data_IF_091268353225
#
_entry.id   IF_091268353225
#
_cell.length_a   1.000
_cell.length_b   1.000
_cell.length_c   1.000
_cell.angle_alpha   90.00
_cell.angle_beta   90.00
_cell.angle_gamma   90.00
#
_symmetry.space_group_name_H-M   'P 1'
#
loop_
_entity.id
_entity.type
_entity.pdbx_description
1 polymer ?
#
# COMPACT_ATOMS: atom_id res chain seq x y z
N UNK A 1 -34.15 -1.07 -65.24
CA UNK A 1 -33.19 -0.23 -65.37
C UNK A 1 -31.76 -1.36 -65.10
N UNK A 2 -31.35 -2.54 -66.39
CA UNK A 2 -30.52 -3.26 -66.09
C UNK A 2 -29.58 -3.81 -64.92
N UNK A 3 -29.36 -4.92 -65.05
CA UNK A 3 -28.21 -5.89 -64.59
C UNK A 3 -27.14 -5.73 -65.37
N UNK A 4 -25.66 -5.81 -65.25
CA UNK A 4 -25.22 -7.41 -65.70
C UNK A 4 -23.59 -7.30 -65.02
N UNK A 5 -23.04 -8.11 -64.56
CA UNK A 5 -22.35 -9.09 -64.41
C UNK A 5 -20.91 -8.36 -65.22
N UNK A 6 -19.73 -8.34 -65.02
CA UNK A 6 -18.43 -9.63 -64.50
C UNK A 6 -17.28 -9.27 -63.80
N UNK A 7 -16.50 -10.48 -63.42
CA UNK A 7 -15.51 -10.91 -63.52
C UNK A 7 -14.67 -10.82 -64.84
N UNK A 8 -13.69 -11.08 -64.55
CA UNK A 8 -12.40 -11.54 -64.61
C UNK A 8 -11.01 -12.19 -63.95
N UNK A 9 -10.58 -13.30 -63.25
CA UNK A 9 -9.22 -13.96 -62.86
C UNK A 9 -7.92 -13.35 -64.06
N UNK A 10 -7.37 -12.97 -63.71
CA UNK A 10 -5.86 -13.37 -64.09
C UNK A 10 -4.75 -13.60 -63.47
N UNK A 11 -3.98 -14.73 -63.52
CA UNK A 11 -3.07 -15.58 -62.76
C UNK A 11 -1.71 -14.94 -62.71
N UNK A 12 -1.11 -15.01 -62.16
CA UNK A 12 0.66 -15.11 -61.98
C UNK A 12 1.70 -15.57 -60.06
N UNK A 13 2.26 -16.34 -60.37
CA UNK A 13 3.32 -16.33 -59.28
C UNK A 13 4.73 -15.42 -58.98
N UNK A 14 4.83 -15.53 -57.63
CA UNK A 14 6.58 -14.90 -57.56
C UNK A 14 6.35 -14.76 -56.24
N UNK A 15 7.28 -15.35 -55.84
CA UNK A 15 7.95 -14.99 -54.31
C UNK A 15 9.77 -15.21 -54.36
N UNK A 16 10.56 -14.94 -53.89
CA UNK A 16 10.58 -14.39 -52.66
C UNK A 16 11.89 -13.11 -52.27
N UNK A 17 11.91 -11.98 -51.12
CA UNK A 17 12.97 -11.17 -50.74
C UNK A 17 12.66 -10.22 -50.45
N UNK A 18 13.54 -9.97 -49.07
CA UNK A 18 14.16 -9.28 -48.15
C UNK A 18 14.22 -7.79 -48.93
N UNK A 19 13.32 -6.98 -47.52
CA UNK A 19 14.21 -6.09 -46.97
C UNK A 19 13.73 -5.55 -45.87
N UNK A 20 14.28 -5.86 -44.36
CA UNK A 20 13.82 -5.68 -43.36
C UNK A 20 15.35 -4.54 -42.20
N UNK A 21 15.03 -3.50 -42.55
CA UNK A 21 15.84 -3.11 -41.74
C UNK A 21 15.32 -1.34 -41.70
N UNK A 22 14.51 -0.90 -41.62
CA UNK A 22 14.20 0.02 -41.04
C UNK A 22 12.77 0.49 -40.06
N UNK A 23 12.44 -0.56 -39.27
CA UNK A 23 11.68 -0.49 -38.09
C UNK A 23 12.18 -0.41 -36.79
N UNK A 24 12.50 1.02 -36.98
CA UNK A 24 11.85 1.77 -35.39
C UNK A 24 12.62 1.97 -34.22
N UNK A 25 13.62 2.62 -34.31
CA UNK A 25 14.19 3.39 -32.82
C UNK A 25 13.46 3.96 -31.94
N UNK A 26 11.89 4.16 -32.12
CA UNK A 26 10.86 4.75 -31.55
C UNK A 26 10.31 2.77 -30.94
N UNK A 27 10.02 2.23 -31.67
CA UNK A 27 9.49 1.17 -30.79
C UNK A 27 10.10 0.75 -29.75
N UNK A 28 11.73 0.55 -30.45
CA UNK A 28 12.93 0.10 -29.36
C UNK A 28 12.17 1.00 -27.72
N UNK A 29 12.00 2.10 -27.65
CA UNK A 29 12.33 2.69 -26.65
C UNK A 29 10.88 2.31 -25.86
N UNK A 30 9.72 2.73 -26.28
CA UNK A 30 9.12 1.82 -25.54
C UNK A 30 8.70 0.61 -25.19
N UNK A 31 9.64 -0.42 -26.03
CA UNK A 31 9.40 -1.97 -25.72
C UNK A 31 11.03 -1.82 -24.58
N UNK A 32 11.52 -1.19 -24.80
CA UNK A 32 12.64 -1.05 -23.25
C UNK A 32 12.17 -0.63 -22.26
N UNK A 33 11.06 0.26 -22.43
CA UNK A 33 10.69 0.73 -20.71
C UNK A 33 9.54 -0.06 -20.45
N UNK A 34 8.77 -1.08 -21.03
CA UNK A 34 8.00 -1.43 -20.78
C UNK A 34 8.49 -2.97 -20.21
N UNK A 35 9.93 -3.42 -20.71
CA UNK A 35 10.29 -4.39 -19.79
C UNK A 35 11.33 -4.40 -18.50
N UNK A 36 11.22 -2.94 -18.08
CA UNK A 36 11.85 -2.83 -16.46
C UNK A 36 10.66 -3.12 -15.77
N UNK A 37 9.23 -2.69 -15.62
CA UNK A 37 8.57 -2.72 -14.99
C UNK A 37 7.65 -4.22 -15.39
N UNK A 38 7.60 -4.61 -16.40
CA UNK A 38 7.16 -6.00 -16.60
C UNK A 38 8.73 -6.88 -15.97
N UNK A 39 9.51 -6.53 -15.46
CA UNK A 39 10.36 -7.73 -14.63
C UNK A 39 9.99 -7.53 -13.24
N UNK A 40 9.34 -7.10 -12.60
CA UNK A 40 8.59 -7.29 -11.35
C UNK A 40 7.34 -7.64 -10.91
N UNK A 41 6.41 -7.77 -12.35
CA UNK A 41 5.32 -8.62 -12.39
C UNK A 41 5.38 -10.46 -12.65
N UNK A 42 6.60 -10.67 -12.89
CA UNK A 42 6.85 -12.19 -12.28
C UNK A 42 6.37 -12.00 -10.98
N UNK A 43 5.33 -12.69 -10.64
CA UNK A 43 5.40 -13.07 -9.28
C UNK A 43 6.64 -13.93 -8.54
N UNK A 44 7.32 -14.74 -9.49
CA UNK A 44 7.77 -15.75 -8.41
C UNK A 44 9.40 -14.91 -8.15
N UNK A 45 10.10 -14.07 -8.49
CA UNK A 45 11.11 -12.98 -8.43
C UNK A 45 10.78 -12.31 -7.30
N UNK A 46 9.05 -11.54 -7.04
CA UNK A 46 8.63 -10.99 -6.15
C UNK A 46 8.84 -11.41 -4.52
N UNK A 47 8.32 -13.08 -4.73
CA UNK A 47 7.96 -13.71 -3.69
C UNK A 47 9.51 -14.12 -3.27
N UNK A 48 10.09 -14.25 -4.11
CA UNK A 48 11.70 -14.71 -3.46
C UNK A 48 12.90 -13.61 -2.73
N UNK A 49 12.32 -12.44 -3.50
CA UNK A 49 12.65 -11.41 -2.56
C UNK A 49 12.53 -10.70 -1.61
N UNK A 50 11.12 -11.34 -1.61
CA UNK A 50 10.21 -10.71 -0.67
C UNK A 50 10.58 -11.38 0.49
N UNK A 51 10.56 -12.54 0.45
CA UNK A 51 11.25 -13.85 1.21
C UNK A 51 12.54 -13.64 2.14
N UNK A 52 13.57 -13.46 0.88
CA UNK A 52 14.57 -12.51 1.54
C UNK A 52 14.90 -11.52 2.42
N UNK A 53 13.89 -10.21 2.33
CA UNK A 53 13.79 -9.36 2.43
C UNK A 53 13.14 -9.13 4.15
N UNK A 54 12.03 -9.69 4.39
CA UNK A 54 11.08 -10.22 5.74
C UNK A 54 12.17 -10.23 6.63
N UNK A 55 12.77 -11.02 6.69
CA UNK A 55 13.83 -11.53 8.16
C UNK A 55 14.39 -10.11 8.45
N UNK A 56 15.01 -9.39 7.59
CA UNK A 56 15.71 -8.14 7.45
C UNK A 56 15.12 -6.81 8.17
N UNK A 57 13.76 -6.92 7.94
CA UNK A 57 12.50 -6.07 8.36
C UNK A 57 11.87 -6.53 9.43
N UNK A 58 11.88 -7.99 9.85
CA UNK A 58 11.17 -8.32 11.09
C UNK A 58 11.95 -8.35 12.57
N UNK A 59 13.36 -8.90 12.27
CA UNK A 59 14.54 -8.83 13.30
C UNK A 59 14.61 -7.35 13.67
N UNK A 60 14.91 -6.63 13.02
CA UNK A 60 15.21 -5.15 13.35
C UNK A 60 14.64 -4.73 14.46
N UNK A 61 12.65 -4.30 13.55
CA UNK A 61 11.60 -4.03 13.84
C UNK A 61 11.13 -4.46 15.46
N UNK A 62 11.52 -5.96 15.31
CA UNK A 62 11.53 -6.16 17.07
C UNK A 62 12.43 -5.73 17.88
N UNK A 63 13.93 -5.88 17.48
CA UNK A 63 14.61 -5.31 18.55
C UNK A 63 14.65 -3.96 18.74
N UNK A 64 15.06 -3.29 17.72
CA UNK A 64 14.40 -1.35 18.10
C UNK A 64 13.49 -1.15 18.43
N UNK A 65 12.00 -1.68 18.10
CA UNK A 65 10.80 -1.01 19.21
C UNK A 65 10.87 -1.84 20.40
N UNK A 66 11.52 -2.75 20.98
CA UNK A 66 11.50 -3.29 22.37
C UNK A 66 12.22 -2.09 23.11
N UNK A 67 13.51 -2.29 22.33
CA UNK A 67 14.72 -1.23 23.14
C UNK A 67 14.19 -0.08 23.17
N UNK A 68 13.64 0.54 22.06
CA UNK A 68 13.22 2.00 22.28
C UNK A 68 12.05 2.24 23.08
N UNK A 69 11.35 1.40 23.01
CA UNK A 69 10.23 1.02 23.88
C UNK A 69 10.55 1.15 25.73
N UNK A 70 11.22 0.44 26.14
CA UNK A 70 11.95 0.22 27.25
C UNK A 70 13.16 1.17 27.69
N UNK A 71 13.87 1.78 26.78
CA UNK A 71 14.30 2.63 26.98
C UNK A 71 13.52 4.12 27.50
N UNK A 72 12.70 4.33 26.34
CA UNK A 72 11.71 5.39 26.65
C UNK A 72 10.69 5.17 28.05
N UNK A 73 10.44 4.27 28.19
CA UNK A 73 9.41 3.78 29.90
C UNK A 73 10.74 3.60 31.22
N UNK A 74 11.34 3.46 31.06
CA UNK A 74 12.15 3.56 32.42
C UNK A 74 13.63 4.02 32.45
N UNK A 75 13.68 4.92 31.39
CA UNK A 75 15.34 5.49 31.59
C UNK A 75 15.18 7.37 30.31
N UNK A 76 13.46 7.28 29.72
CA UNK A 76 13.90 8.88 29.43
C UNK A 76 13.40 9.56 30.69
N UNK A 77 13.58 10.63 31.08
CA UNK A 77 13.21 11.51 32.11
C UNK A 77 11.93 12.00 31.83
N UNK A 78 11.60 12.54 32.98
CA UNK A 78 9.88 13.06 32.76
C UNK A 78 10.31 14.66 31.65
N UNK A 79 8.96 14.86 30.91
CA UNK A 79 9.30 16.41 30.80
C UNK A 79 9.06 17.33 32.04
N UNK A 80 9.19 18.50 31.42
CA UNK A 80 8.90 19.98 32.46
C UNK A 80 7.68 20.11 32.80
N UNK A 81 6.87 20.29 31.72
CA UNK A 81 5.40 20.09 31.49
C UNK A 81 4.41 18.94 31.20
N UNK A 82 4.85 17.97 31.09
CA UNK A 82 3.86 16.50 30.84
C UNK A 82 4.20 15.48 31.98
N UNK A 83 5.48 15.67 32.87
CA UNK A 83 6.01 14.70 33.55
C UNK A 83 5.81 13.89 33.25
N UNK A 84 5.64 12.46 33.74
CA UNK A 84 5.68 11.09 33.09
C UNK A 84 5.02 10.71 31.60
N UNK A 85 3.71 11.56 31.76
CA UNK A 85 3.21 11.27 30.31
C UNK A 85 3.59 11.86 28.99
N UNK A 86 4.89 12.06 28.94
CA UNK A 86 5.94 12.38 27.85
C UNK A 86 6.07 10.77 27.68
N UNK A 87 6.02 10.07 28.28
CA UNK A 87 6.84 9.00 27.72
C UNK A 87 5.34 7.83 27.18
N UNK A 88 4.44 8.46 26.79
CA UNK A 88 3.14 8.21 26.05
C UNK A 88 4.07 8.07 24.51
N UNK A 89 4.41 9.39 24.07
CA UNK A 89 5.38 9.80 22.97
C UNK A 89 5.95 8.47 22.31
N UNK A 90 6.50 7.73 22.67
CA UNK A 90 7.00 6.61 22.40
C UNK A 90 6.62 5.11 21.40
N UNK A 91 5.31 5.70 21.82
CA UNK A 91 4.43 4.77 20.79
C UNK A 91 3.52 6.18 20.32
N UNK A 92 2.74 7.56 20.56
CA UNK A 92 2.15 7.87 20.19
C UNK A 92 2.68 7.97 18.77
N UNK A 93 3.48 9.10 19.08
CA UNK A 93 4.53 9.67 17.42
C UNK A 93 4.96 8.33 16.49
N UNK A 94 5.29 7.80 16.92
CA UNK A 94 5.33 6.71 15.72
C UNK A 94 4.47 6.45 15.14
N UNK A 95 3.20 5.90 15.94
CA UNK A 95 1.92 5.70 14.94
C UNK A 95 1.17 6.77 14.61
N UNK A 96 1.35 8.14 15.26
CA UNK A 96 0.78 8.98 13.93
C UNK A 96 1.42 9.49 12.79
N UNK A 97 2.84 9.22 12.77
CA UNK A 97 3.86 9.53 11.62
C UNK A 97 3.13 8.00 10.62
N UNK A 98 3.18 6.77 10.55
CA UNK A 98 2.88 5.60 10.17
C UNK A 98 1.68 5.85 9.83
N UNK A 99 0.43 6.52 10.68
CA UNK A 99 -0.80 6.57 10.02
C UNK A 99 -0.97 7.13 9.17
N UNK A 100 -0.35 8.29 8.38
CA UNK A 100 -0.60 9.30 6.98
C UNK A 100 0.86 8.83 6.43
N UNK A 101 1.94 8.49 6.58
CA UNK A 101 2.97 7.64 6.02
C UNK A 101 2.62 6.82 5.21
N UNK A 102 1.70 5.83 5.77
CA UNK A 102 0.77 4.71 5.41
C UNK A 102 -0.42 4.59 4.11
N UNK A 103 -1.22 6.24 4.77
CA UNK A 103 -2.02 6.44 3.83
C UNK A 103 -1.56 7.05 2.45
N UNK A 104 -0.52 7.73 2.69
CA UNK A 104 0.76 8.47 1.70
C UNK A 104 0.93 6.93 0.57
N UNK A 105 1.68 5.79 1.48
CA UNK A 105 1.66 4.76 0.36
C UNK A 105 0.73 3.71 -0.41
N UNK A 106 -0.74 3.86 0.54
CA UNK A 106 -1.70 3.48 -0.27
C UNK A 106 -2.04 4.93 -1.23
N UNK A 107 -2.09 5.82 -1.08
CA UNK A 107 -2.08 7.00 -2.13
C UNK A 107 -1.78 7.01 -3.78
N UNK A 108 -0.38 6.45 -2.81
CA UNK A 108 1.14 6.18 -3.68
C UNK A 108 0.42 5.16 -5.03
N UNK A 109 -0.01 3.63 -4.35
CA UNK A 109 -0.34 2.38 -4.97
C UNK A 109 -1.61 2.56 -5.30
N UNK A 110 -2.55 3.64 -5.15
CA UNK A 110 -3.67 3.93 -5.75
C UNK A 110 -3.25 4.87 -7.24
N UNK A 111 -2.77 5.51 -7.49
CA UNK A 111 -2.02 6.44 -8.32
C UNK A 111 -1.18 5.16 -9.57
N UNK A 112 -0.32 4.73 -8.87
CA UNK A 112 -0.01 3.53 -10.00
C UNK A 112 -1.04 2.90 -10.62
N UNK A 113 -1.92 2.10 -9.76
CA UNK A 113 -2.99 0.99 -10.30
C UNK A 113 -3.90 1.89 -11.13
N UNK A 114 -4.20 3.48 -10.82
CA UNK A 114 -4.86 3.97 -12.11
C UNK A 114 -4.44 4.37 -13.43
N UNK A 115 -3.52 4.84 -13.46
CA UNK A 115 -2.99 5.44 -14.26
C UNK A 115 -1.60 4.19 -15.21
N UNK A 116 -0.94 3.88 -14.48
CA UNK A 116 -0.20 2.34 -14.77
C UNK A 116 -1.08 0.36 -14.97
N UNK A 117 -2.35 0.90 -14.68
CA UNK A 117 -2.80 -0.54 -13.93
C UNK A 117 -2.12 -1.50 -13.65
N UNK A 118 -1.16 -1.21 -12.95
CA UNK A 118 -0.02 -2.26 -12.07
C UNK A 118 -0.78 -2.76 -11.39
N UNK A 119 -0.60 -4.75 -11.54
CA UNK A 119 -1.31 -5.47 -10.54
C UNK A 119 -1.11 -5.37 -9.35
N UNK A 120 0.37 -5.40 -8.97
CA UNK A 120 0.55 -5.49 -7.89
C UNK A 120 0.43 -4.32 -6.90
N UNK A 121 0.21 -2.57 -7.58
CA UNK A 121 -0.40 -1.88 -7.03
C UNK A 121 -1.53 -1.70 -6.31
N UNK A 122 -2.01 -2.63 -7.02
CA UNK A 122 -3.98 -3.01 -6.37
C UNK A 122 -3.76 -3.63 -5.18
N UNK A 123 -3.18 -4.93 -5.16
CA UNK A 123 -2.83 -5.72 -4.18
C UNK A 123 -1.87 -4.65 -3.26
N UNK A 124 -1.07 -3.83 -3.46
CA UNK A 124 -0.59 -3.02 -2.13
C UNK A 124 -1.45 -2.85 -1.44
N UNK A 125 -2.15 -1.63 -2.56
CA UNK A 125 -3.20 -0.77 -1.32
C UNK A 125 -4.35 -1.57 -0.79
N UNK A 126 -4.89 -2.81 -1.33
CA UNK A 126 -5.50 -3.81 -0.21
C UNK A 126 -4.68 -3.61 0.82
N UNK A 127 -3.67 -4.10 0.81
CA UNK A 127 -2.86 -5.07 2.16
C UNK A 127 -2.29 -3.70 3.04
N UNK A 128 -2.03 -2.47 2.38
CA UNK A 128 -1.73 -1.24 3.22
C UNK A 128 -3.20 -1.21 3.94
N UNK A 129 -4.53 -0.88 3.56
CA UNK A 129 -5.04 -0.62 4.05
C UNK A 129 -5.57 -1.18 5.17
N UNK A 130 -5.54 -2.60 6.12
CA UNK A 130 -5.95 -2.88 7.63
C UNK A 130 -4.35 -2.42 8.20
N UNK A 131 -3.42 -2.87 7.46
CA UNK A 131 -2.23 -2.05 8.48
C UNK A 131 -2.55 -0.98 9.55
N UNK A 132 -2.94 0.02 7.94
CA UNK A 132 -2.98 1.68 8.32
C UNK A 132 -3.99 1.93 9.00
N UNK A 133 -4.75 1.11 9.06
CA UNK A 133 -6.23 1.39 10.00
C UNK A 133 -6.42 0.68 10.95
N UNK A 134 -5.23 -0.29 11.46
CA UNK A 134 -5.16 -0.89 13.06
C UNK A 134 -4.24 0.28 13.55
N UNK A 135 -3.00 0.69 13.04
CA UNK A 135 -2.40 1.99 13.18
C UNK A 135 -2.50 3.56 13.54
N UNK A 136 -3.51 3.62 12.61
CA UNK A 136 -4.47 4.89 13.02
C UNK A 136 -5.23 4.82 14.36
N UNK A 137 -5.91 3.66 14.55
CA UNK A 137 -6.58 3.10 15.89
C UNK A 137 -5.68 3.70 17.03
N UNK A 138 -4.73 2.92 17.22
CA UNK A 138 -3.45 3.00 17.79
C UNK A 138 -3.26 4.36 18.44
N UNK A 139 -2.65 5.01 17.16
CA UNK A 139 -2.66 6.27 17.39
C UNK A 139 -3.95 7.42 17.81
N UNK A 140 -5.12 6.65 17.50
CA UNK A 140 -6.53 7.52 18.16
C UNK A 140 -6.40 7.23 19.81
N UNK A 141 -5.99 5.89 20.01
CA UNK A 141 -6.37 5.71 21.62
C UNK A 141 -5.03 6.05 22.16
N UNK A 142 -4.23 6.02 21.45
CA UNK A 142 -3.08 6.79 21.92
C UNK A 142 -2.93 8.30 22.56
N UNK A 143 -3.34 8.76 21.51
CA UNK A 143 -3.36 10.07 22.17
C UNK A 143 -4.13 10.47 22.52
N UNK A 144 -5.84 9.70 22.43
CA UNK A 144 -6.91 9.95 23.46
C UNK A 144 -6.29 9.91 24.64
N UNK A 145 -5.32 9.24 25.59
CA UNK A 145 -4.60 8.27 26.22
C UNK A 145 -3.70 9.67 26.97
N UNK A 146 -3.30 9.94 26.19
CA UNK A 146 -1.68 11.19 26.45
C UNK A 146 -2.93 12.77 26.42
N UNK A 147 -4.40 12.86 25.78
CA UNK A 147 -4.68 14.33 25.72
C UNK A 147 -5.11 14.20 27.28
N UNK A 148 -5.71 13.01 28.46
CA UNK A 148 -6.45 13.37 28.91
C UNK A 148 -5.66 14.04 30.24
N UNK A 149 -4.65 13.81 30.74
CA UNK A 149 -3.38 14.45 31.38
C UNK A 149 -2.92 15.96 30.90
N UNK A 150 -3.03 16.12 29.88
CA UNK A 150 -2.07 17.22 29.07
C UNK A 150 -3.37 18.67 29.13
N UNK A 151 -5.04 17.70 28.62
CA UNK A 151 -5.87 19.30 28.62
C UNK A 151 -7.00 19.10 29.36
N UNK A 152 -6.95 17.85 29.96
CA UNK A 152 -8.00 17.09 31.17
C UNK A 152 -9.16 16.85 30.25
N UNK A 153 -9.52 16.50 28.81
CA UNK A 153 -10.41 15.65 28.39
C UNK A 153 -9.57 14.61 27.52
N UNK A 154 -10.64 13.36 27.28
CA UNK A 154 -10.15 12.71 26.27
C UNK A 154 -10.11 12.78 24.87
N UNK A 155 -11.20 13.51 24.52
CA UNK A 155 -11.45 14.46 23.50
C UNK A 155 -11.56 15.96 23.14
N UNK A 156 -11.23 16.35 22.14
CA UNK A 156 -11.83 18.08 21.18
C UNK A 156 -11.62 17.83 20.34
N UNK A 157 -12.94 18.47 19.88
CA UNK A 157 -12.92 18.42 18.16
C UNK A 157 -12.41 19.61 17.26
N UNK A 158 -10.90 19.32 17.26
CA UNK A 158 -10.01 20.43 17.15
C UNK A 158 -9.77 19.48 15.45
N UNK A 159 -8.84 20.70 14.57
CA UNK A 159 -8.94 20.07 13.23
C UNK A 159 -7.92 19.36 13.15
N UNK A 160 -6.56 19.02 13.91
CA UNK A 160 -5.72 17.74 13.89
C UNK A 160 -6.48 16.51 14.43
N UNK A 161 -7.35 16.25 15.50
CA UNK A 161 -7.54 15.00 15.86
C UNK A 161 -8.46 14.77 14.60
N UNK A 162 -9.64 15.67 14.58
CA UNK A 162 -10.61 15.62 14.13
C UNK A 162 -10.36 14.48 12.29
N UNK A 163 -9.58 16.00 11.94
CA UNK A 163 -8.31 14.71 10.57
C UNK A 163 -7.86 13.61 10.32
N UNK A 164 -7.13 13.78 11.52
CA UNK A 164 -6.89 11.80 11.87
C UNK A 164 -7.97 11.17 12.00
N UNK A 165 -9.22 11.35 12.73
CA UNK A 165 -10.24 10.80 13.13
C UNK A 165 -10.88 10.69 11.16
N UNK A 166 -10.82 11.39 10.52
CA UNK A 166 -11.03 11.17 9.14
C UNK A 166 -10.40 9.89 8.48
N UNK A 167 -9.01 10.60 8.55
CA UNK A 167 -7.63 9.30 8.06
C UNK A 167 -8.48 7.98 8.48
N UNK A 168 -8.83 7.53 9.59
CA UNK A 168 -9.24 6.60 9.93
C UNK A 168 -10.74 6.15 8.85
N UNK A 169 -11.52 6.79 9.01
CA UNK A 169 -12.92 6.54 8.24
C UNK A 169 -12.32 6.28 6.40
N UNK A 170 -11.35 7.16 6.27
CA UNK A 170 -10.76 6.69 4.91
C UNK A 170 -10.01 5.53 4.73
N UNK A 171 -9.44 4.99 5.60
CA UNK A 171 -8.64 3.50 5.53
C UNK A 171 -9.86 2.50 5.67
N UNK A 172 -11.10 2.47 6.17
CA UNK A 172 -12.10 1.97 6.37
C UNK A 172 -13.26 1.84 4.95
N UNK A 173 -13.07 3.10 4.70
CA UNK A 173 -13.66 3.51 3.66
C UNK A 173 -13.28 2.51 2.19
N UNK A 174 -11.68 2.30 1.90
CA UNK A 174 -11.04 1.90 1.42
C UNK A 174 -11.12 -0.11 1.37
N UNK A 175 -10.99 -0.06 2.39
CA UNK A 175 -11.35 -1.36 2.85
C UNK A 175 -12.65 -1.83 2.22
N UNK A 176 -13.74 -1.25 2.66
CA UNK A 176 -15.23 -1.49 2.30
C UNK A 176 -15.43 -1.51 0.86
N UNK A 177 -14.66 -0.58 0.52
CA UNK A 177 -15.05 -0.38 -1.42
C UNK A 177 -14.63 -1.09 -2.30
N UNK A 178 -13.39 -1.93 -1.46
CA UNK A 178 -12.98 -2.83 -2.81
C UNK A 178 -13.66 -4.36 -2.06
N UNK A 179 -14.59 -4.38 -0.89
CA UNK A 179 -15.70 -5.16 -1.02
C UNK A 179 -16.68 -4.94 -1.72
N UNK A 180 -17.13 -3.38 -1.79
CA UNK A 180 -18.60 -3.63 -2.32
C UNK A 180 -19.28 -3.96 -3.58
N UNK A 181 -18.09 -4.35 -4.70
CA UNK A 181 -18.55 -4.76 -6.01
C UNK A 181 -18.68 -6.19 -6.01
N UNK A 182 -19.15 -7.32 -7.13
CA UNK A 182 -19.12 -8.45 -7.49
C UNK A 182 -17.84 -8.39 -7.92
N UNK A 183 -17.97 -7.58 -8.90
CA UNK A 183 -16.68 -7.43 -10.17
C UNK A 183 -15.31 -6.79 -9.73
N UNK A 184 -14.50 -7.32 -9.12
CA UNK A 184 -13.14 -7.03 -8.29
C UNK A 184 -12.32 -5.66 -8.82
N UNK A 185 -12.53 -5.85 -10.02
CA UNK A 185 -11.97 -4.38 -10.94
C UNK A 185 -12.65 -2.93 -10.47
N UNK A 186 -13.96 -2.84 -10.92
CA UNK A 186 -14.66 -2.38 -10.11
C UNK A 186 -14.41 -1.65 -8.95
N UNK A 187 -14.68 -2.45 -7.69
CA UNK A 187 -14.42 -1.91 -6.43
C UNK A 187 -12.93 -1.45 -6.37
N UNK A 188 -11.51 -2.15 -7.00
CA UNK A 188 -10.23 -1.60 -7.16
C UNK A 188 -9.77 -0.43 -7.39
N UNK A 189 -10.47 -0.25 -8.06
CA UNK A 189 -10.82 1.57 -8.98
C UNK A 189 -11.64 2.71 -8.53
N UNK A 190 -12.90 2.27 -7.85
CA UNK A 190 -13.63 2.85 -6.35
C UNK A 190 -12.63 3.08 -5.29
N UNK A 191 -11.62 2.30 -5.16
CA UNK A 191 -11.26 1.96 -3.78
C UNK A 191 -9.95 3.08 -4.03
N UNK A 192 -8.82 3.23 -5.29
CA UNK A 192 -8.26 3.43 -5.56
C UNK A 192 -8.40 5.61 -5.20
N UNK A 193 -9.57 5.49 -6.03
CA UNK A 193 -10.30 7.00 -6.34
C UNK A 193 -10.58 7.54 -4.93
N UNK A 194 -11.02 6.76 -3.84
CA UNK A 194 -11.02 7.45 -2.59
C UNK A 194 -9.55 7.38 -1.99
N UNK A 195 -8.39 6.85 -1.88
CA UNK A 195 -7.45 6.71 -2.20
C UNK A 195 -6.78 7.86 -1.92
N UNK A 196 -6.67 8.66 -3.55
CA UNK A 196 -6.16 9.64 -3.80
C UNK A 196 -7.11 10.58 -3.16
N UNK A 197 -8.47 10.68 -3.35
CA UNK A 197 -9.04 11.89 -2.54
C UNK A 197 -9.06 12.12 -1.06
N UNK A 198 -8.50 11.19 -0.17
CA UNK A 198 -8.15 11.11 1.11
C UNK A 198 -6.75 11.43 1.32
N UNK A 199 -5.91 11.53 -0.05
CA UNK A 199 -4.39 12.14 0.46
C UNK A 199 -4.53 13.70 0.89
N UNK A 200 -5.31 14.60 0.03
CA UNK A 200 -5.67 15.54 0.74
C UNK A 200 -6.04 15.76 1.84
N UNK A 201 -6.49 15.14 2.57
CA UNK A 201 -6.47 14.97 4.38
C UNK A 201 -4.79 14.81 4.94
N UNK A 202 -3.64 14.25 4.12
CA UNK A 202 -2.44 14.53 5.10
C UNK A 202 -1.95 16.10 5.49
N UNK A 203 -2.07 17.12 4.13
CA UNK A 203 -1.56 18.17 4.05
C UNK A 203 -2.51 19.13 5.61
N UNK A 204 -3.84 18.71 5.52
CA UNK A 204 -4.67 18.91 6.72
C UNK A 204 -3.51 18.35 7.72
N UNK A 205 -4.02 17.49 8.24
CA UNK A 205 -3.14 16.94 9.30
C UNK A 205 -2.09 17.55 9.68
N UNK A 206 -1.12 17.68 8.85
CA UNK A 206 0.49 18.09 8.75
C UNK A 206 0.32 19.50 9.41
N UNK A 207 -0.49 20.44 8.83
CA UNK A 207 -0.54 22.02 8.61
C UNK A 207 -1.51 22.16 9.61
N UNK A 208 -2.35 21.26 10.28
CA UNK A 208 -3.95 21.85 10.93
C UNK A 208 -3.20 22.68 12.33
N UNK A 209 -2.12 22.41 12.60
CA UNK A 209 -1.78 23.55 13.69
C UNK A 209 -0.89 24.91 13.66
N UNK A 210 -0.65 25.14 12.42
CA UNK A 210 -0.90 26.39 11.50
C UNK A 210 -1.68 27.06 11.17
N UNK A 211 -2.76 26.19 10.53
CA UNK A 211 -3.84 26.69 10.11
C UNK A 211 -4.71 27.40 11.31
N UNK A 212 -4.76 26.33 12.28
CA UNK A 212 -6.21 26.59 13.40
C UNK A 212 -5.82 27.13 14.51
N UNK A 213 -4.33 27.21 14.87
CA UNK A 213 -3.80 27.23 15.87
C UNK A 213 -4.53 26.27 17.18
N UNK A 214 -3.96 25.11 17.24
CA UNK A 214 -4.87 24.25 17.75
C UNK A 214 -4.03 23.59 18.95
N UNK A 215 -4.98 23.24 20.13
CA UNK A 215 -4.21 22.73 21.39
C UNK A 215 -2.69 21.59 20.82
N UNK A 216 -2.68 21.51 19.67
CA UNK A 216 -1.76 20.58 19.91
C UNK A 216 -0.34 21.33 19.76
N UNK A 217 1.09 20.64 20.47
CA UNK A 217 2.25 21.44 19.93
C UNK A 217 2.67 21.38 19.00
N UNK A 218 3.49 22.28 18.32
CA UNK A 218 4.33 22.48 16.75
C UNK A 218 5.18 21.39 17.15
N UNK A 219 5.30 21.06 15.53
CA UNK A 219 6.51 19.74 15.75
C UNK A 219 8.07 20.22 16.37
N UNK A 220 7.99 19.37 16.95
CA UNK A 220 9.72 19.93 17.82
C UNK A 220 10.67 18.77 16.69
N UNK A 221 10.49 18.29 16.29
CA UNK A 221 11.20 17.83 14.94
C UNK A 221 11.29 18.33 13.68
N UNK A 222 11.82 18.96 12.88
CA UNK A 222 11.52 19.76 11.68
C UNK A 222 12.70 19.34 10.54
N UNK A 223 12.41 19.43 9.78
CA UNK A 223 13.51 19.10 8.60
C UNK A 223 14.74 19.95 8.22
N UNK A 224 14.28 21.53 8.71
CA UNK A 224 14.98 22.66 8.40
C UNK A 224 15.83 23.17 10.12
N UNK A 225 15.31 22.97 11.19
CA UNK A 225 15.91 23.38 12.31
C UNK A 225 16.19 22.47 13.32
N UNK A 226 17.28 22.44 14.09
CA UNK A 226 17.53 22.21 14.96
C UNK A 226 16.25 21.17 16.24
N UNK A 227 16.40 19.55 16.54
CA UNK A 227 15.65 19.48 17.45
C UNK A 227 15.56 20.09 18.50
N UNK A 228 14.23 20.34 19.43
CA UNK A 228 13.69 21.27 20.41
C UNK A 228 13.92 20.42 21.72
N UNK A 229 13.85 19.19 21.41
CA UNK A 229 13.96 18.21 22.32
C UNK A 229 14.97 17.37 22.57
N UNK A 230 15.24 17.42 24.01
CA UNK A 230 16.93 17.12 24.51
C UNK A 230 17.25 15.44 23.48
N UNK A 231 18.43 15.01 23.50
CA UNK A 231 18.84 14.22 23.16
C UNK A 231 18.71 12.62 23.96
N UNK A 232 18.36 12.97 25.57
CA UNK A 232 17.79 11.89 26.42
C UNK A 232 16.68 11.51 25.22
N UNK A 233 15.81 12.44 25.16
CA UNK A 233 14.38 11.90 25.16
C UNK A 233 14.13 11.46 23.32
N UNK A 234 15.23 12.48 22.40
CA UNK A 234 15.52 11.85 20.88
C UNK A 234 15.87 10.19 20.66
N UNK A 235 16.59 9.76 21.34
CA UNK A 235 16.90 8.80 20.94
C UNK A 235 16.04 7.32 21.22
N UNK A 236 15.49 6.99 22.36
CA UNK A 236 14.21 6.07 22.41
C UNK A 236 13.39 6.77 21.40
N UNK A 237 13.59 7.87 20.91
CA UNK A 237 11.75 8.02 20.18
C UNK A 237 12.29 7.79 18.84
N UNK A 238 13.93 8.18 18.25
CA UNK A 238 14.28 7.24 16.94
C UNK A 238 14.55 6.09 16.81
N UNK A 239 14.69 5.25 18.12
CA UNK A 239 14.63 3.44 17.84
C UNK A 239 13.12 3.44 18.03
N UNK A 240 12.03 3.78 18.66
CA UNK A 240 10.64 3.33 18.29
C UNK A 240 10.35 3.66 17.34
N UNK A 241 10.42 5.07 16.57
CA UNK A 241 10.05 5.33 15.33
C UNK A 241 10.45 4.68 14.20
N UNK A 242 11.81 4.17 14.17
CA UNK A 242 12.48 3.30 13.04
C UNK A 242 12.12 1.64 13.10
N UNK A 243 12.06 1.43 14.46
CA UNK A 243 11.30 -0.30 14.90
C UNK A 243 10.14 -0.16 14.72
N UNK A 244 9.03 0.49 14.36
CA UNK A 244 7.31 0.61 14.21
C UNK A 244 7.50 0.98 12.77
N UNK A 245 8.41 1.38 12.31
CA UNK A 245 8.08 1.89 10.64
C UNK A 245 8.40 0.38 9.57
N UNK A 246 10.35 -0.26 10.51
CA UNK A 246 10.61 -1.22 9.82
C UNK A 246 9.45 -2.83 10.31
N UNK A 247 8.64 -2.50 11.18
CA UNK A 247 7.43 -3.63 11.78
C UNK A 247 6.17 -3.18 10.84
N UNK A 248 6.18 -2.06 10.23
CA UNK A 248 4.69 -2.10 9.81
C UNK A 248 5.39 -2.29 8.00
N UNK A 249 6.26 -2.17 7.50
CA UNK A 249 6.99 -2.90 6.56
C UNK A 249 6.97 -4.24 5.85
N UNK A 250 6.99 -4.80 7.30
CA UNK A 250 7.51 -6.21 7.56
C UNK A 250 6.09 -6.75 7.47
N UNK A 251 5.18 -6.52 8.25
CA UNK A 251 3.87 -6.96 8.22
C UNK A 251 2.85 -6.77 7.09
N UNK A 252 3.14 -5.33 6.02
CA UNK A 252 2.90 -4.89 4.70
C UNK A 252 3.54 -6.05 4.03
N UNK A 253 4.20 -6.33 3.93
CA UNK A 253 5.20 -7.43 2.51
C UNK A 253 4.91 -8.77 3.45
N UNK A 254 4.45 -9.13 4.44
CA UNK A 254 4.38 -10.63 4.54
C UNK A 254 2.75 -10.25 4.15
N UNK A 255 2.15 -9.17 4.29
CA UNK A 255 0.31 -9.62 3.78
C UNK A 255 0.50 -9.63 2.01
N UNK A 256 0.98 -8.99 1.49
CA UNK A 256 0.82 -8.80 0.14
C UNK A 256 2.24 -9.68 -0.77
N UNK A 257 3.08 -10.64 0.16
CA UNK A 257 3.29 -11.63 -0.38
C UNK A 257 2.37 -13.31 -0.08
N UNK A 258 1.56 -13.10 0.78
CA UNK A 258 0.41 -14.00 1.20
C UNK A 258 -0.78 -13.97 -0.11
N UNK A 259 -1.24 -12.30 -0.50
CA UNK A 259 -2.26 -12.34 -1.12
C UNK A 259 -1.78 -12.53 -2.79
N UNK A 260 -0.04 -12.42 -2.99
CA UNK A 260 0.73 -12.86 -4.06
C UNK A 260 -0.02 -14.38 -4.36
N UNK A 261 0.61 -15.22 -3.34
CA UNK A 261 0.70 -16.54 -3.60
C UNK A 261 -0.86 -17.35 -3.15
N UNK A 262 -1.78 -16.35 -2.29
CA UNK A 262 -3.05 -16.55 -2.93
C UNK A 262 -3.87 -16.76 -4.38
N UNK A 263 -3.55 -15.60 -4.87
CA UNK A 263 -3.28 -15.47 -6.00
C UNK A 263 -3.12 -16.62 -7.08
N UNK A 264 -2.02 -17.25 -6.97
CA UNK A 264 -1.36 -17.97 -7.57
C UNK A 264 -2.20 -19.19 -7.60
N UNK A 265 -2.38 -19.32 -6.28
CA UNK A 265 -3.32 -21.05 -6.08
C UNK A 265 -4.53 -20.64 -6.54
N UNK A 266 -5.26 -19.62 -6.18
CA UNK A 266 -6.44 -19.59 -7.12
C UNK A 266 -6.37 -19.94 -8.67
N UNK A 267 -5.07 -18.96 -9.28
CA UNK A 267 -5.31 -19.70 -10.15
C UNK A 267 -5.13 -21.24 -11.01
N UNK A 268 -4.22 -21.69 -10.24
CA UNK A 268 -4.09 -23.29 -10.56
C UNK A 268 -5.44 -23.83 -10.28
N UNK A 269 -5.62 -23.82 -9.51
CA UNK A 269 -7.29 -24.15 -9.07
C UNK A 269 -8.14 -24.49 -10.06
N UNK A 270 -8.58 -23.06 -10.77
CA UNK A 270 -9.22 -23.17 -11.87
C UNK A 270 -8.72 -23.60 -13.05
N UNK A 271 -7.65 -23.21 -13.74
CA UNK A 271 -6.96 -24.50 -14.45
C UNK A 271 -7.14 -25.91 -14.50
N UNK A 272 -6.78 -26.54 -13.35
CA UNK A 272 -7.21 -28.13 -12.89
C UNK A 272 -8.42 -28.24 -13.11
N UNK A 273 -9.16 -27.44 -12.82
CA UNK A 273 -11.01 -27.72 -13.13
C UNK A 273 -11.35 -27.68 -14.08
N UNK A 274 -10.44 -26.59 -15.24
CA UNK A 274 -11.11 -26.55 -16.29
C UNK A 274 -10.34 -28.01 -17.20
N UNK A 275 -9.64 -28.13 -16.54
CA UNK A 275 -8.88 -30.04 -17.04
C UNK A 275 -9.53 -30.67 -16.60
N UNK A 276 -10.29 -30.89 -15.53
CA UNK A 276 -11.33 -32.10 -14.97
C UNK A 276 -12.49 -32.07 -15.94
N UNK A 277 -13.08 -30.91 -15.90
CA UNK A 277 -13.71 -30.83 -17.05
C UNK A 277 -13.98 -31.38 -18.15
N UNK A 278 -12.88 -31.05 -18.59
CA UNK A 278 -12.77 -31.31 -20.14
C UNK A 278 -12.47 -33.06 -20.36
N UNK A 279 -11.98 -33.57 -19.72
CA UNK A 279 -11.22 -34.81 -19.19
C UNK A 279 -12.94 -35.80 -19.25
N UNK A 280 -13.96 -35.05 -18.41
CA UNK A 280 -15.17 -35.85 -18.35
C UNK A 280 -16.12 -35.41 -19.00
N UNK A 281 -16.17 -34.64 -19.68
CA UNK A 281 -16.67 -34.38 -21.27
C UNK A 281 -16.33 -34.95 -22.06
N UNK A 282 -15.20 -35.55 -22.68
CA UNK A 282 -14.67 -36.03 -23.90
C UNK A 282 -15.37 -37.83 -23.92
N UNK A 283 -15.69 -37.63 -25.27
CA UNK A 283 -16.83 -38.98 -25.42
C UNK A 283 -15.68 -40.37 -24.64
N UNK A 284 -16.71 -41.25 -24.30
CA UNK A 284 -15.99 -42.45 -23.61
C UNK A 284 -15.67 -43.47 -24.77
N UNK A 285 -14.67 -43.77 -25.12
CA UNK A 285 -14.54 -45.03 -26.44
C UNK A 285 -15.29 -45.65 -26.49
N UNK A 286 -16.08 -46.27 -25.29
CA UNK A 286 -17.12 -47.66 -25.51
C UNK A 286 -18.17 -46.89 -26.16
N UNK A 287 -18.47 -45.95 -26.35
CA UNK A 287 -19.99 -45.40 -27.14
C UNK A 287 -19.97 -45.22 -28.78
N UNK A 288 -18.59 -45.79 -29.04
CA UNK A 288 -18.49 -45.40 -30.50
C UNK A 288 -18.43 -46.67 -31.21
N UNK A 289 -18.89 -48.15 -30.90
CA UNK A 289 -18.80 -49.46 -31.25
C UNK A 289 -20.19 -50.00 -30.82
N UNK A 290 -21.10 -49.32 -30.97
CA UNK A 290 -22.57 -49.81 -31.04
C UNK A 290 -23.01 -49.92 -32.60
#
# INVERSE_FOLDING_TARGET
MAEIFLDPFHCRDGAPGTDGSTLNATQSLTARTGNLFHRYANPGRFLRMGAKLQPWLTWPALVLSMAGIAWGLFFSPADWQQGDSVRIMYVHVPTAWLASSGYMGLAVCSLLSLVWRHPLADLAAVEIGPVGAAITAVCLATGSLWGKPMWGTWWVWDARLTSVLVLFFLYLGHIALIRAFDEPQRGYRAAAILGLAGAIDLPIIKFSVQWWNTLHQPDSITVTGAPTMSTSMLWPLGLTTLGFTLGFGAIVLARLRAAVMESRIRTILAANRGRQSTAQSAPSADSATA
#
